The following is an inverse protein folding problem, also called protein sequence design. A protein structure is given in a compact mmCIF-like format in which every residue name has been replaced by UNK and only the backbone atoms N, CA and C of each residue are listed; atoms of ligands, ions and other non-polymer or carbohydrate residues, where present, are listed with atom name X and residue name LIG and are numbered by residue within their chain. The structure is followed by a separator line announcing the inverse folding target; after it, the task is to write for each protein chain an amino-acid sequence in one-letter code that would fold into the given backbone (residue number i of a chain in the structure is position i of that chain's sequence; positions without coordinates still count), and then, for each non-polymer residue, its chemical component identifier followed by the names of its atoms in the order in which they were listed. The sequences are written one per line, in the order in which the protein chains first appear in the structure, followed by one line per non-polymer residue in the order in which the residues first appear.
data_IF_790307317948
#
_entry.id   IF_790307317948
#
_cell.length_a   1.000
_cell.length_b   1.000
_cell.length_c   1.000
_cell.angle_alpha   90.00
_cell.angle_beta   90.00
_cell.angle_gamma   90.00
#
_symmetry.space_group_name_H-M   'P 1'
#
loop_
_entity.id
_entity.type
_entity.pdbx_description
1 polymer ?
#
# COMPACT_ATOMS: atom_id res chain seq x y z
N UNK A 1 -39.53 -38.69 1.79
CA UNK A 1 -39.70 -37.35 1.30
C UNK A 1 -39.56 -36.46 2.20
N UNK A 2 -39.68 -36.56 3.48
CA UNK A 2 -39.26 -35.44 4.35
C UNK A 2 -37.60 -35.09 4.87
N UNK A 3 -36.43 -36.47 4.33
CA UNK A 3 -35.32 -36.12 4.59
C UNK A 3 -34.80 -34.79 4.11
N UNK A 4 -34.64 -35.04 2.31
CA UNK A 4 -34.11 -33.75 1.65
C UNK A 4 -34.10 -32.68 1.75
N UNK A 5 -35.85 -32.14 2.43
CA UNK A 5 -35.57 -31.00 2.47
C UNK A 5 -35.74 -30.25 4.02
N UNK A 6 -35.48 -31.17 5.05
CA UNK A 6 -34.45 -30.86 5.86
C UNK A 6 -33.03 -30.49 5.84
N UNK A 7 -32.13 -31.08 4.82
CA UNK A 7 -30.94 -31.00 4.06
C UNK A 7 -31.27 -29.88 3.48
N UNK A 8 -32.25 -29.71 2.74
CA UNK A 8 -32.37 -28.44 2.21
C UNK A 8 -32.17 -26.98 2.95
N UNK A 9 -33.05 -27.04 4.02
CA UNK A 9 -33.31 -26.24 4.86
C UNK A 9 -31.75 -25.72 5.98
N UNK A 10 -30.89 -26.64 6.14
CA UNK A 10 -29.49 -26.63 6.58
C UNK A 10 -28.48 -26.27 5.76
N UNK A 11 -28.59 -26.23 4.22
CA UNK A 11 -27.50 -25.68 3.18
C UNK A 11 -28.45 -24.30 2.88
N UNK A 12 -29.59 -23.88 2.70
CA UNK A 12 -29.97 -22.63 2.84
C UNK A 12 -29.29 -21.67 3.99
N UNK A 13 -29.31 -22.31 5.44
CA UNK A 13 -29.18 -21.74 6.93
C UNK A 13 -27.54 -21.64 6.33
N UNK A 14 -26.66 -22.63 6.38
CA UNK A 14 -25.52 -22.03 6.08
C UNK A 14 -25.20 -21.09 5.26
N UNK A 15 -25.51 -21.28 4.13
CA UNK A 15 -25.38 -20.32 2.78
C UNK A 15 -25.71 -18.96 3.53
N UNK A 16 -27.02 -18.36 4.00
CA UNK A 16 -27.55 -17.43 4.81
C UNK A 16 -26.47 -16.82 5.72
N UNK A 17 -25.66 -17.96 6.91
CA UNK A 17 -24.97 -17.77 7.93
C UNK A 17 -23.79 -17.14 6.98
N UNK A 18 -22.89 -17.76 5.93
CA UNK A 18 -21.21 -17.47 5.31
C UNK A 18 -21.39 -15.72 4.84
N UNK A 19 -22.77 -16.22 4.00
CA UNK A 19 -22.98 -14.26 3.04
C UNK A 19 -23.21 -13.54 4.13
N UNK A 20 -24.43 -13.45 5.16
CA UNK A 20 -24.68 -12.34 5.97
C UNK A 20 -23.33 -12.11 7.41
N UNK A 21 -22.34 -12.63 7.57
CA UNK A 21 -21.28 -12.74 8.29
C UNK A 21 -19.88 -12.72 7.67
N UNK A 22 -20.27 -11.85 6.40
CA UNK A 22 -18.57 -11.41 5.53
C UNK A 22 -18.87 -10.04 6.79
N UNK A 23 -17.53 -10.29 7.57
CA UNK A 23 -16.73 -9.54 8.10
C UNK A 23 -16.43 -8.08 6.90
N UNK A 24 -16.18 -6.77 7.29
CA UNK A 24 -16.09 -5.78 6.34
C UNK A 24 -14.11 -6.27 6.17
N UNK A 25 -13.98 -6.30 5.14
CA UNK A 25 -12.24 -5.93 5.07
C UNK A 25 -11.77 -5.04 5.29
N UNK A 26 -11.41 -4.66 6.94
CA UNK A 26 -11.14 -3.23 7.23
C UNK A 26 -9.41 -3.18 6.44
N UNK A 27 -9.38 -2.14 5.96
CA UNK A 27 -7.95 -1.25 5.68
C UNK A 27 -7.57 -1.52 7.23
N UNK A 28 -5.95 -1.84 6.84
CA UNK A 28 -4.83 -1.82 8.06
C UNK A 28 -4.54 -1.00 8.06
N UNK A 29 -4.94 0.04 8.38
CA UNK A 29 -4.47 1.68 8.76
C UNK A 29 -4.07 1.41 10.54
N UNK A 30 -2.64 1.96 10.78
CA UNK A 30 -2.65 1.94 11.40
C UNK A 30 -1.86 3.47 12.37
N UNK A 31 -2.17 3.76 13.69
CA UNK A 31 -1.61 5.01 14.24
C UNK A 31 -1.02 4.81 15.33
N UNK A 32 0.34 5.38 14.84
CA UNK A 32 1.29 5.50 16.11
C UNK A 32 1.79 7.07 16.54
N UNK A 33 1.52 7.51 17.38
CA UNK A 33 1.70 8.78 18.55
C UNK A 33 3.54 8.03 18.73
N UNK A 34 4.36 9.14 17.87
CA UNK A 34 5.55 9.26 17.75
C UNK A 34 6.22 10.45 18.68
N UNK A 35 5.72 11.23 19.35
CA UNK A 35 5.47 12.19 20.57
C UNK A 35 4.04 13.24 20.36
N UNK A 36 4.07 13.61 21.40
CA UNK A 36 2.89 14.56 21.86
C UNK A 36 2.53 15.41 20.76
N UNK A 37 3.26 15.79 20.07
CA UNK A 37 2.95 16.79 19.04
C UNK A 37 3.22 15.86 17.50
N UNK A 38 3.43 14.21 17.71
CA UNK A 38 3.68 13.86 16.28
C UNK A 38 3.05 12.56 16.10
N UNK A 39 2.45 12.59 15.25
CA UNK A 39 1.66 11.33 14.74
C UNK A 39 1.66 10.67 13.29
N UNK A 40 2.28 9.35 13.43
CA UNK A 40 1.87 8.57 12.08
C UNK A 40 1.01 7.42 11.94
N UNK A 41 0.12 7.97 10.65
CA UNK A 41 -0.47 7.12 9.83
C UNK A 41 0.09 6.29 8.87
N UNK A 42 0.03 4.40 9.33
CA UNK A 42 0.47 3.31 8.12
C UNK A 42 -0.43 2.51 7.45
N UNK A 43 -0.54 2.62 5.85
CA UNK A 43 -0.61 1.31 5.55
C UNK A 43 0.20 0.39 4.93
N UNK A 44 0.09 -1.11 5.67
CA UNK A 44 1.36 -2.07 5.13
C UNK A 44 0.51 -3.33 4.30
N UNK A 45 1.27 -3.29 3.41
CA UNK A 45 0.81 -4.33 2.86
C UNK A 45 2.48 -5.07 2.15
N UNK A 46 2.14 -6.64 1.56
CA UNK A 46 2.83 -7.64 0.73
C UNK A 46 2.49 -7.70 -0.68
N UNK A 47 3.32 -7.45 -1.24
CA UNK A 47 3.22 -7.19 -2.49
C UNK A 47 4.29 -8.32 -3.43
N UNK A 48 3.90 -8.73 -4.05
CA UNK A 48 5.04 -9.73 -5.26
C UNK A 48 5.13 -9.26 -7.02
N UNK A 49 6.35 -9.23 -7.28
CA UNK A 49 6.97 -8.45 -8.29
C UNK A 49 6.73 -9.89 -9.54
N UNK A 50 6.30 -9.03 -10.65
CA UNK A 50 6.70 -10.33 -11.83
C UNK A 50 7.44 -11.55 -11.70
N UNK A 51 8.17 -11.86 -10.97
CA UNK A 51 9.79 -13.07 -10.64
C UNK A 51 8.97 -13.50 -9.27
N UNK A 52 8.06 -13.45 -8.82
CA UNK A 52 7.11 -13.46 -7.39
C UNK A 52 7.86 -13.60 -6.63
N UNK A 53 8.92 -12.68 -5.92
CA UNK A 53 9.49 -12.02 -5.08
C UNK A 53 8.56 -10.65 -4.10
N UNK A 54 8.38 -11.37 -2.65
CA UNK A 54 8.24 -10.68 -2.25
C UNK A 54 8.65 -9.00 -1.24
N UNK A 55 7.64 -8.14 -1.58
CA UNK A 55 7.98 -6.45 -1.51
C UNK A 55 7.09 -6.26 -0.23
N UNK A 56 7.29 -5.33 0.74
CA UNK A 56 6.96 -4.77 1.61
C UNK A 56 6.85 -3.70 1.45
N UNK A 57 4.99 -3.00 1.57
CA UNK A 57 5.09 -1.36 0.67
C UNK A 57 4.72 -1.19 1.96
N UNK A 58 5.08 0.15 2.03
CA UNK A 58 4.24 0.73 3.50
C UNK A 58 4.58 2.08 2.93
N UNK A 59 2.73 2.63 2.85
CA UNK A 59 2.55 4.67 2.74
C UNK A 59 2.19 4.96 4.09
N UNK A 60 2.90 5.55 4.44
CA UNK A 60 2.83 6.62 5.92
C UNK A 60 2.63 7.79 5.91
N UNK A 61 1.74 8.49 6.42
CA UNK A 61 1.85 9.78 6.54
C UNK A 61 1.68 10.47 8.21
N UNK A 62 2.98 11.29 7.94
CA UNK A 62 3.35 12.33 9.10
C UNK A 62 2.66 13.06 9.19
N UNK A 63 1.82 13.30 11.25
CA UNK A 63 1.76 14.51 11.20
C UNK A 63 2.68 15.60 11.99
N UNK A 64 3.00 16.94 12.10
CA UNK A 64 3.81 17.71 12.96
C UNK A 64 3.02 18.66 13.54
N UNK A 65 2.80 18.73 14.63
CA UNK A 65 1.70 20.39 15.26
C UNK A 65 0.66 20.19 14.58
N UNK A 66 -0.26 18.72 14.27
CA UNK A 66 -1.17 18.82 13.61
C UNK A 66 -1.62 19.30 11.87
N UNK A 67 -0.63 19.45 11.53
CA UNK A 67 -0.30 19.83 10.02
C UNK A 67 0.50 18.65 9.18
N UNK A 68 0.22 18.07 8.32
CA UNK A 68 0.86 17.28 7.33
C UNK A 68 2.54 17.43 6.96
N UNK A 69 3.54 16.88 7.79
CA UNK A 69 4.52 16.59 7.63
C UNK A 69 5.32 16.31 6.00
N UNK A 70 5.11 15.14 6.23
CA UNK A 70 5.36 14.13 4.77
C UNK A 70 4.11 12.78 4.76
N UNK A 71 4.19 12.90 3.55
CA UNK A 71 3.45 11.33 3.30
C UNK A 71 4.36 10.55 2.22
N UNK A 72 5.34 9.32 2.78
CA UNK A 72 6.38 8.60 2.02
C UNK A 72 5.76 7.31 2.01
N UNK A 73 6.37 6.60 0.63
CA UNK A 73 5.84 5.53 0.19
C UNK A 73 7.52 4.95 0.28
N UNK A 74 7.45 3.93 1.56
CA UNK A 74 8.71 2.91 1.92
C UNK A 74 8.39 1.40 1.27
N UNK A 75 9.29 0.90 0.29
CA UNK A 75 9.50 -0.01 -0.51
C UNK A 75 10.71 -0.70 0.08
N UNK A 76 10.39 -2.37 0.51
CA UNK A 76 11.42 -3.60 1.22
C UNK A 76 11.68 -4.47 0.13
N UNK A 77 12.37 -4.20 -0.58
CA UNK A 77 12.81 -5.85 -1.80
C UNK A 77 13.41 -6.75 -0.65
N UNK A 78 13.33 -7.98 -1.56
CA UNK A 78 14.01 -8.69 -0.89
C UNK A 78 15.39 -9.34 -1.28
N UNK A 79 16.37 -9.12 0.31
CA UNK A 79 17.80 -8.72 0.81
C UNK A 79 18.53 -9.62 -0.69
N UNK A 80 19.69 -8.71 -1.14
CA UNK A 80 20.54 -9.07 -2.13
C UNK A 80 20.34 -9.53 -3.21
N UNK A 81 18.81 -9.44 -3.63
CA UNK A 81 18.19 -9.58 -4.79
C UNK A 81 18.03 -8.32 -5.45
N UNK A 82 16.89 -7.60 -4.38
CA UNK A 82 15.95 -6.16 -4.95
C UNK A 82 17.33 -4.85 -4.79
N UNK A 83 18.10 -4.98 -4.91
CA UNK A 83 18.83 -3.34 -4.84
C UNK A 83 18.67 -2.63 -5.62
N UNK A 84 17.53 -1.50 -4.87
CA UNK A 84 17.37 -0.02 -5.30
C UNK A 84 18.66 0.93 -6.38
N UNK A 85 18.36 1.67 -6.88
CA UNK A 85 19.20 2.73 -7.65
C UNK A 85 19.11 3.56 -6.63
N UNK A 86 19.68 4.17 -5.67
CA UNK A 86 19.84 5.22 -5.20
C UNK A 86 20.83 6.29 -5.92
N UNK A 87 20.54 7.81 -6.21
CA UNK A 87 19.13 8.33 -5.82
C UNK A 87 18.71 8.30 -7.30
N UNK A 88 17.23 7.71 -7.81
CA UNK A 88 16.76 7.53 -8.63
C UNK A 88 15.06 7.60 -8.13
N UNK A 89 14.33 8.38 -9.36
CA UNK A 89 12.71 8.32 -8.77
C UNK A 89 11.76 7.16 -8.78
N UNK A 90 11.19 7.04 -8.30
CA UNK A 90 10.23 6.23 -8.79
C UNK A 90 8.93 6.49 -9.35
N UNK A 91 8.42 5.48 -10.50
CA UNK A 91 7.58 6.00 -11.37
C UNK A 91 6.39 5.37 -11.34
N UNK A 92 5.29 6.23 -10.86
CA UNK A 92 4.18 5.73 -10.99
C UNK A 92 2.67 5.79 -11.90
N UNK A 93 2.22 4.36 -12.70
CA UNK A 93 1.27 4.95 -13.69
C UNK A 93 -0.12 3.93 -13.19
N UNK A 94 -0.88 4.92 -13.16
CA UNK A 94 -2.30 4.21 -13.16
C UNK A 94 -2.92 3.39 -14.24
N UNK A 95 -4.09 2.36 -14.36
CA UNK A 95 -4.41 1.69 -15.12
C UNK A 95 -5.26 2.75 -16.50
N UNK A 96 -5.57 3.66 -15.80
CA UNK A 96 -6.22 5.00 -17.05
C UNK A 96 -5.35 5.55 -17.67
N UNK A 97 -3.88 5.44 -17.30
CA UNK A 97 -2.94 6.07 -18.41
C UNK A 97 -2.18 7.72 -18.03
N UNK A 98 -3.30 8.09 -16.51
CA UNK A 98 -2.24 8.95 -15.73
C UNK A 98 -0.81 8.76 -15.23
N UNK A 99 0.31 9.36 -15.07
CA UNK A 99 1.68 8.90 -14.51
C UNK A 99 2.58 10.13 -13.77
N UNK A 100 2.89 9.60 -12.94
CA UNK A 100 3.83 10.39 -11.96
C UNK A 100 5.09 10.34 -11.46
N UNK A 101 5.81 10.65 -11.36
CA UNK A 101 7.64 10.67 -10.75
C UNK A 101 7.21 11.33 -9.16
N UNK A 102 7.78 10.04 -8.28
CA UNK A 102 7.87 10.35 -6.79
C UNK A 102 9.15 10.40 -6.76
N UNK A 103 9.81 11.65 -6.20
CA UNK A 103 11.61 11.58 -5.52
C UNK A 103 11.93 10.73 -4.29
N UNK A 104 12.78 10.12 -4.54
CA UNK A 104 13.60 9.33 -4.09
C UNK A 104 14.08 10.09 -2.29
N UNK A 105 13.80 10.33 -1.71
CA UNK A 105 13.96 10.77 0.01
C UNK A 105 14.87 10.19 0.98
N UNK A 106 15.07 8.78 0.59
CA UNK A 106 15.90 8.04 1.33
C UNK A 106 17.01 8.55 1.54
N UNK A 107 17.70 8.94 2.83
CA UNK A 107 19.00 8.88 3.58
C UNK A 107 20.05 7.53 3.10
N UNK A 108 20.55 7.37 2.39
CA UNK A 108 21.22 6.71 2.09
C UNK A 108 22.14 6.40 3.20
N UNK A 109 22.26 6.74 4.11
CA UNK A 109 23.50 6.15 4.94
C UNK A 109 22.54 5.42 6.46
N UNK A 110 21.39 5.34 6.47
CA UNK A 110 20.41 4.50 7.56
C UNK A 110 20.04 3.20 6.86
N UNK A 111 19.89 2.97 5.30
CA UNK A 111 19.15 1.81 5.54
C UNK A 111 19.66 1.12 4.31
N UNK A 112 19.36 -0.39 4.81
CA UNK A 112 20.01 -1.21 3.34
C UNK A 112 19.70 -1.21 2.11
N UNK A 113 20.10 -1.34 0.47
CA UNK A 113 20.40 -1.07 0.01
C UNK A 113 18.73 -1.60 -0.77
N UNK A 114 18.17 -2.73 -0.20
CA UNK A 114 17.23 -2.98 -0.83
C UNK A 114 15.71 -2.36 -0.15
N UNK A 115 16.25 -1.39 0.19
CA UNK A 115 14.74 -0.16 0.71
C UNK A 115 14.69 1.32 0.31
N UNK A 116 13.80 1.83 -0.33
CA UNK A 116 13.67 2.81 -0.86
C UNK A 116 12.86 4.01 -0.36
N UNK A 117 12.96 4.53 -0.46
CA UNK A 117 11.84 5.85 0.70
C UNK A 117 11.51 6.79 -0.63
N UNK A 118 9.86 7.56 -0.87
CA UNK A 118 9.23 8.36 -2.17
C UNK A 118 8.59 9.21 -1.45
N UNK A 119 9.14 10.14 -1.75
CA UNK A 119 7.43 11.50 -1.71
C UNK A 119 6.31 11.06 -2.33
N UNK A 120 5.13 10.94 -1.99
CA UNK A 120 4.07 10.36 -2.65
C UNK A 120 3.10 11.76 -2.16
N UNK A 121 3.37 12.94 -2.20
CA UNK A 121 2.33 13.87 -1.40
C UNK A 121 1.20 14.16 -2.35
N UNK A 122 2.58 14.45 -3.64
CA UNK A 122 2.13 15.31 -4.91
C UNK A 122 0.64 14.15 -5.77
N UNK A 123 1.22 12.88 -5.78
CA UNK A 123 0.61 11.36 -5.97
C UNK A 123 -0.61 10.88 -5.85
N UNK A 124 -0.51 11.44 -4.14
CA UNK A 124 -1.91 10.76 -3.39
C UNK A 124 -2.90 11.97 -3.45
N UNK A 125 -2.52 13.20 -3.42
CA UNK A 125 -3.15 14.71 -3.89
C UNK A 125 -4.04 14.44 -5.54
N UNK A 126 -3.56 13.92 -6.01
CA UNK A 126 -3.99 13.97 -7.90
C UNK A 126 -4.98 12.82 -7.48
N UNK A 127 -4.94 11.75 -6.71
CA UNK A 127 -5.23 10.32 -7.26
C UNK A 127 -6.78 10.18 -6.53
N UNK A 128 -7.64 10.52 -7.70
CA UNK A 128 -9.09 10.59 -7.73
C UNK A 128 -9.66 9.52 -7.35
N UNK A 129 -9.10 8.13 -7.93
CA UNK A 129 -9.91 6.68 -7.98
C UNK A 129 -9.04 5.32 -7.25
N UNK A 130 -9.90 4.67 -7.32
CA UNK A 130 -9.03 3.23 -7.17
C UNK A 130 -8.67 2.17 -8.24
N UNK A 131 -8.15 3.09 -8.97
CA UNK A 131 -7.43 2.06 -9.84
C UNK A 131 -6.44 1.62 -9.70
N UNK A 132 -5.80 0.10 -10.28
CA UNK A 132 -4.77 -0.32 -10.17
C UNK A 132 -3.46 0.75 -10.31
N UNK A 133 -2.56 0.56 -9.62
CA UNK A 133 -1.18 1.16 -9.70
C UNK A 133 -0.38 0.23 -9.90
N UNK A 134 0.44 0.82 -11.61
CA UNK A 134 2.17 0.39 -11.05
C UNK A 134 3.33 0.91 -11.10
N UNK A 135 4.13 0.07 -9.74
CA UNK A 135 5.39 1.44 -9.30
C UNK A 135 6.51 0.77 -10.20
N UNK A 136 7.20 1.32 -11.12
CA UNK A 136 8.20 0.66 -11.61
C UNK A 136 9.52 1.40 -11.02
N UNK A 137 10.24 0.54 -10.43
CA UNK A 137 11.05 0.73 -9.40
C UNK A 137 12.42 0.75 -10.16
N UNK A 138 13.43 1.70 -9.94
CA UNK A 138 14.93 1.71 -10.69
C UNK A 138 16.04 0.54 -9.66
N UNK A 139 16.21 -0.54 -10.22
CA UNK A 139 17.57 -1.13 -9.37
C UNK A 139 19.02 -1.43 -9.93
N UNK A 140 19.88 -1.50 -9.83
CA UNK A 140 21.20 -1.79 -9.58
C UNK A 140 21.55 -2.35 -10.76
N UNK A 141 22.81 -1.66 -11.52
CA UNK A 141 22.81 -2.51 -12.86
C UNK A 141 21.82 -2.07 -14.22
N UNK A 142 21.02 -1.23 -13.72
CA UNK A 142 20.25 -0.88 -14.94
C UNK A 142 18.99 -1.58 -15.11
N UNK A 143 18.75 -2.17 -14.13
CA UNK A 143 17.49 -3.07 -14.16
C UNK A 143 16.03 -2.38 -13.55
N UNK A 144 15.46 -2.75 -13.99
CA UNK A 144 14.07 -2.45 -13.64
C UNK A 144 13.34 -3.57 -12.73
N UNK A 145 12.20 -2.91 -12.29
CA UNK A 145 10.94 -4.16 -11.57
C UNK A 145 9.67 -3.33 -11.47
N UNK A 146 8.78 -4.05 -11.74
CA UNK A 146 7.16 -3.74 -11.23
C UNK A 146 6.75 -4.40 -10.46
N UNK A 147 5.87 -3.60 -9.60
CA UNK A 147 4.84 -4.25 -8.73
C UNK A 147 3.59 -3.28 -8.75
N UNK A 148 2.37 -4.24 -8.74
CA UNK A 148 0.81 -3.72 -9.02
C UNK A 148 0.24 -3.99 -8.15
N UNK A 149 0.06 -2.61 -7.89
CA UNK A 149 -0.66 -2.05 -5.98
C UNK A 149 -2.54 -2.56 -6.37
N UNK A 150 -2.67 -3.58 -6.30
CA UNK A 150 -4.17 -3.75 -6.28
C UNK A 150 -5.70 -2.40 -6.27
N UNK A 151 -6.69 -2.36 -6.64
CA UNK A 151 -7.78 -1.41 -6.27
C UNK A 151 -7.77 -1.48 -4.85
N UNK A 152 -8.01 -2.56 -3.75
CA UNK A 152 -7.87 -2.23 -2.80
C UNK A 152 -6.93 -1.79 -1.84
N UNK A 153 -5.70 -1.65 -2.23
CA UNK A 153 -4.32 -1.46 -1.37
C UNK A 153 -4.43 0.15 -1.79
N UNK A 154 -4.90 0.61 -3.36
CA UNK A 154 -4.87 1.76 -3.59
C UNK A 154 -6.37 2.60 -2.60
N UNK A 155 -7.39 2.08 -2.64
CA UNK A 155 -8.24 2.27 -1.66
C UNK A 155 -7.62 2.70 -0.20
N UNK A 156 -6.96 2.21 0.49
CA UNK A 156 -6.39 2.03 1.57
C UNK A 156 -5.06 3.51 1.83
N UNK A 157 -4.61 3.70 0.22
CA UNK A 157 -4.30 4.80 0.95
C UNK A 157 -4.82 5.92 0.64
N UNK A 158 -6.01 5.86 -0.04
CA UNK A 158 -6.84 7.27 -0.28
C UNK A 158 -7.21 7.38 1.19
N UNK A 159 -7.83 5.79 1.65
CA UNK A 159 -8.48 6.44 3.11
C UNK A 159 -7.42 6.63 4.55
N UNK A 160 -6.05 6.81 3.80
CA UNK A 160 -5.27 6.86 4.94
C UNK A 160 -4.88 8.50 4.75
N UNK A 161 -5.38 9.11 3.49
CA UNK A 161 -5.06 10.77 3.34
C UNK A 161 -5.90 11.51 3.82
N UNK A 162 -7.45 10.74 4.12
CA UNK A 162 -9.02 11.49 4.88
C UNK A 162 -8.37 11.03 5.85
N UNK A 163 -7.84 10.47 6.82
CA UNK A 163 -7.92 10.44 8.43
C UNK A 163 -7.20 11.82 8.50
N UNK A 164 -8.42 12.49 9.63
CA UNK A 164 -8.34 13.46 10.45
C UNK A 164 -7.34 13.63 11.44
N UNK A 165 -6.87 14.59 12.42
CA UNK A 165 -6.58 14.65 13.39
C UNK A 165 -7.84 14.81 14.85
N UNK A 166 -8.04 13.44 15.05
CA UNK A 166 -9.48 13.95 16.22
C UNK A 166 -9.07 14.57 17.55
#
# INVERSE_FOLDING_TARGET
MVLGWRIFIGLCLCIYLILGNSAPAFASIHTYPESPTQVMYRSKQSLRDVKDQAWQVVLFKRLKMGAVDCVHLRLVGFPGIAELAHPKPLTITAGTGEAWTAADVLNESLLPPNVGEYDLLEVMTDLDSNTPLRLNLPLKGGRSVDLLVPPFGVREWRLLMDTEVE
#
